data_IF_506169842922
#
_entry.id   IF_506169842922
#
_cell.length_a   1.000
_cell.length_b   1.000
_cell.length_c   1.000
_cell.angle_alpha   90.00
_cell.angle_beta   90.00
_cell.angle_gamma   90.00
#
_symmetry.space_group_name_H-M   'P 1'
#
loop_
_entity.id
_entity.type
_entity.pdbx_description
1 polymer ?
#
# COMPACT_ATOMS: atom_id res chain seq x y z
N UNK A 1 13.42 35.81 -26.94
CA UNK A 1 12.24 35.58 -26.03
C UNK A 1 11.96 34.23 -26.27
N UNK A 2 12.16 32.57 -25.63
CA UNK A 2 11.48 31.66 -26.23
C UNK A 2 10.90 31.19 -24.64
N UNK A 3 9.94 31.44 -23.52
CA UNK A 3 9.48 30.52 -21.93
C UNK A 3 9.79 29.50 -22.62
N UNK A 4 10.10 28.64 -21.26
CA UNK A 4 10.32 27.22 -20.94
C UNK A 4 9.02 26.77 -20.90
N UNK A 5 8.12 26.17 -21.66
CA UNK A 5 7.65 25.19 -21.55
C UNK A 5 7.15 24.42 -20.11
N UNK A 6 8.38 23.54 -20.45
CA UNK A 6 8.67 22.09 -19.19
C UNK A 6 8.07 22.31 -17.91
N UNK A 7 8.14 23.49 -17.13
CA UNK A 7 7.84 23.84 -15.84
C UNK A 7 6.60 24.08 -15.64
N UNK A 8 5.37 24.43 -16.79
CA UNK A 8 4.14 24.71 -16.56
C UNK A 8 3.06 23.52 -16.89
N UNK A 9 4.40 22.45 -17.41
CA UNK A 9 3.51 20.77 -18.07
C UNK A 9 3.88 20.35 -16.29
N UNK A 10 5.40 20.18 -15.59
CA UNK A 10 5.11 19.53 -14.26
C UNK A 10 4.11 20.01 -13.14
N UNK A 11 3.85 21.54 -13.41
CA UNK A 11 3.06 22.03 -12.67
C UNK A 11 1.34 22.02 -12.48
N UNK A 12 1.17 21.74 -14.01
CA UNK A 12 -0.07 21.12 -14.57
C UNK A 12 -0.38 19.76 -14.24
N UNK A 13 1.00 18.87 -14.34
CA UNK A 13 0.92 17.65 -13.76
C UNK A 13 0.77 17.21 -12.35
N UNK A 14 1.35 17.70 -11.14
CA UNK A 14 0.90 17.93 -9.88
C UNK A 14 -0.19 18.93 -9.58
N UNK A 15 -1.01 19.55 -10.28
CA UNK A 15 -2.12 20.04 -10.26
C UNK A 15 -3.08 19.09 -10.98
N UNK A 16 -3.33 18.05 -11.73
CA UNK A 16 -4.10 17.15 -11.93
C UNK A 16 -3.88 15.93 -11.03
N UNK A 17 -2.99 15.46 -10.27
CA UNK A 17 -2.64 14.08 -9.29
C UNK A 17 -3.33 15.09 -8.40
N UNK A 18 -3.53 16.28 -7.91
CA UNK A 18 -4.26 16.94 -6.63
C UNK A 18 -5.67 16.77 -7.03
N UNK A 19 -5.76 17.44 -8.12
CA UNK A 19 -7.12 17.28 -8.78
C UNK A 19 -8.00 16.10 -8.63
N UNK A 20 -7.18 14.93 -9.19
CA UNK A 20 -7.33 13.87 -9.00
C UNK A 20 -7.49 12.76 -7.74
N UNK A 21 -6.90 13.30 -6.51
CA UNK A 21 -7.23 13.13 -5.16
C UNK A 21 -8.06 13.46 -4.52
N UNK A 22 -8.22 15.10 -4.96
CA UNK A 22 -9.35 15.82 -4.73
C UNK A 22 -10.72 15.48 -5.40
N UNK A 23 -10.86 14.79 -6.58
CA UNK A 23 -11.81 14.73 -7.35
C UNK A 23 -12.23 12.94 -6.73
N UNK A 24 -11.02 12.06 -5.92
CA UNK A 24 -11.57 10.73 -5.31
C UNK A 24 -12.22 11.33 -4.13
N UNK A 25 -11.68 12.00 -3.68
CA UNK A 25 -12.64 12.92 -2.18
C UNK A 25 -13.91 13.70 -2.92
N UNK A 26 -13.94 14.13 -3.57
CA UNK A 26 -15.05 14.36 -4.00
C UNK A 26 -15.99 13.67 -4.61
N UNK A 27 -15.97 12.68 -4.99
CA UNK A 27 -16.92 11.58 -5.35
C UNK A 27 -17.52 10.61 -4.53
N UNK A 28 -16.58 10.05 -3.78
CA UNK A 28 -16.66 9.18 -2.42
C UNK A 28 -17.85 10.23 -1.85
N UNK A 29 -17.34 11.80 -1.81
CA UNK A 29 -18.41 12.59 -0.73
C UNK A 29 -19.84 13.11 -2.02
N UNK A 30 -19.43 12.85 -3.16
CA UNK A 30 -20.87 12.98 -4.09
C UNK A 30 -21.85 11.66 -4.37
N UNK A 31 -21.28 10.25 -3.82
CA UNK A 31 -22.11 9.18 -3.53
C UNK A 31 -22.38 8.98 -2.21
N UNK A 32 -21.63 9.39 -1.32
CA UNK A 32 -22.33 9.61 -0.33
C UNK A 32 -23.47 10.93 0.31
N UNK A 33 -22.86 12.11 -0.21
CA UNK A 33 -24.69 13.07 -0.78
C UNK A 33 -25.69 12.52 -1.55
N UNK A 34 -25.38 12.18 -2.28
CA UNK A 34 -26.41 11.20 -2.65
C UNK A 34 -27.08 10.42 -2.32
N UNK A 35 -26.87 9.23 -1.33
CA UNK A 35 -27.24 8.31 -0.24
C UNK A 35 -27.82 8.96 0.92
N UNK A 36 -27.52 10.29 1.26
CA UNK A 36 -27.92 10.93 2.21
C UNK A 36 -29.08 11.72 1.73
N UNK A 37 -29.16 12.22 0.48
CA UNK A 37 -29.88 13.09 -0.19
C UNK A 37 -31.07 12.14 -0.70
N UNK A 38 -30.93 10.63 -0.97
CA UNK A 38 -31.95 10.08 -1.18
C UNK A 38 -32.50 9.38 0.40
N UNK A 39 -31.66 9.32 1.30
CA UNK A 39 -32.25 8.98 2.45
C UNK A 39 -33.24 9.88 3.32
N UNK A 40 -32.57 11.14 3.21
CA UNK A 40 -33.69 12.66 3.37
C UNK A 40 -34.54 12.91 2.46
N UNK A 41 -35.05 12.31 1.28
CA UNK A 41 -36.14 12.54 0.29
C UNK A 41 -37.11 11.53 0.47
N UNK A 42 -36.40 10.37 1.18
CA UNK A 42 -36.92 9.31 1.81
C UNK A 42 -37.84 9.39 2.62
N UNK A 43 -37.00 10.12 3.55
CA UNK A 43 -37.61 10.47 5.00
C UNK A 43 -38.57 11.32 5.28
N UNK A 44 -38.47 12.55 4.16
CA UNK A 44 -39.36 13.46 3.87
C UNK A 44 -40.24 13.18 2.85
N UNK A 45 -40.59 12.11 2.16
CA UNK A 45 -41.61 11.70 1.31
C UNK A 45 -42.36 10.70 2.08
N UNK A 46 -41.85 10.01 3.12
CA UNK A 46 -42.34 9.20 4.26
C UNK A 46 -43.31 9.94 5.49
N UNK A 47 -42.85 10.85 5.95
CA UNK A 47 -43.42 11.42 6.78
C UNK A 47 -44.28 12.90 6.17
N UNK A 48 -45.53 13.11 5.90
CA UNK A 48 -46.28 13.76 5.37
C UNK A 48 -46.97 14.49 6.36
N UNK A 49 -46.58 14.31 7.41
CA UNK A 49 -47.08 15.21 8.76
C UNK A 49 -46.41 15.57 9.35
N UNK A 50 -45.88 16.77 9.49
CA UNK A 50 -44.67 18.24 10.18
C UNK A 50 -44.42 17.46 11.68
N UNK A 51 -44.08 16.94 12.17
CA UNK A 51 -42.99 16.82 13.06
C UNK A 51 -41.24 17.37 12.73
N UNK A 52 -41.25 18.55 13.05
CA UNK A 52 -39.31 19.51 12.13
C UNK A 52 -38.87 19.22 13.65
N UNK A 53 -38.85 18.62 14.68
CA UNK A 53 -38.19 17.84 15.98
C UNK A 53 -37.76 16.14 15.72
N UNK A 54 -38.46 15.83 15.31
CA UNK A 54 -37.78 14.25 14.80
C UNK A 54 -36.74 14.27 13.69
N UNK A 55 -37.33 15.23 12.48
CA UNK A 55 -36.19 15.33 11.81
C UNK A 55 -34.94 15.42 11.82
N UNK A 56 -34.67 17.26 13.08
CA UNK A 56 -34.00 17.71 13.47
C UNK A 56 -33.05 16.74 14.29
N UNK A 57 -33.43 15.90 15.00
CA UNK A 57 -32.69 14.85 15.95
C UNK A 57 -32.23 13.66 15.37
N UNK A 58 -33.05 13.21 14.10
CA UNK A 58 -32.05 12.47 13.09
C UNK A 58 -31.08 12.88 12.12
N UNK A 59 -31.45 14.15 11.79
CA UNK A 59 -29.96 14.87 11.00
C UNK A 59 -28.71 15.41 12.19
N UNK A 60 -28.88 15.65 13.17
CA UNK A 60 -28.25 15.43 14.18
C UNK A 60 -27.06 14.31 14.90
N UNK A 61 -27.68 13.01 14.36
CA UNK A 61 -27.15 12.00 14.56
C UNK A 61 -26.62 11.96 13.61
N UNK A 62 -26.72 12.21 12.21
CA UNK A 62 -25.82 11.83 10.71
C UNK A 62 -24.93 12.62 11.18
N UNK A 63 -25.08 13.88 11.90
CA UNK A 63 -23.75 14.82 11.94
C UNK A 63 -22.85 14.26 12.74
N UNK A 64 -23.36 13.68 13.84
CA UNK A 64 -22.00 13.10 14.47
C UNK A 64 -21.73 11.80 14.61
N UNK A 65 -22.01 11.13 13.08
CA UNK A 65 -21.25 10.05 13.46
C UNK A 65 -20.77 10.16 12.15
N UNK A 66 -20.57 11.73 11.23
CA UNK A 66 -19.43 12.24 10.26
C UNK A 66 -18.59 12.65 11.39
N UNK A 67 -19.03 13.33 12.36
CA UNK A 67 -17.65 14.02 13.36
C UNK A 67 -16.63 13.05 13.79
N UNK A 68 -17.78 11.77 14.15
CA UNK A 68 -16.92 10.79 14.92
C UNK A 68 -16.52 9.95 13.50
N UNK A 69 -16.51 10.11 12.55
CA UNK A 69 -15.74 9.47 11.36
C UNK A 69 -14.42 10.39 10.74
N UNK A 70 -14.40 11.71 11.35
CA UNK A 70 -13.25 12.99 10.67
C UNK A 70 -11.94 12.18 11.71
N UNK A 71 -12.52 11.79 13.57
CA UNK A 71 -11.09 10.88 13.99
C UNK A 71 -10.36 10.14 14.10
N UNK A 72 -10.84 9.17 12.76
CA UNK A 72 -10.24 8.16 11.59
C UNK A 72 -9.20 9.13 10.78
N UNK A 73 -8.88 9.96 11.01
CA UNK A 73 -7.61 10.59 10.16
C UNK A 73 -6.79 11.07 11.13
N UNK A 74 -7.01 11.29 12.16
CA UNK A 74 -6.22 12.20 13.61
C UNK A 74 -5.19 11.56 13.41
N UNK A 75 -4.03 11.53 14.25
CA UNK A 75 -2.91 11.54 15.26
C UNK A 75 -3.23 11.63 16.80
N UNK A 76 -2.55 10.79 17.06
CA UNK A 76 -2.28 10.66 18.82
C UNK A 76 -1.24 10.52 19.40
N UNK A 77 -0.52 11.74 19.76
CA UNK A 77 0.68 12.03 20.54
C UNK A 77 0.30 11.93 22.22
N UNK A 78 1.19 11.46 23.43
CA UNK A 78 1.08 11.62 24.38
C UNK A 78 -0.74 11.42 24.86
N UNK A 79 -1.24 10.83 24.46
CA UNK A 79 -2.68 11.16 24.98
C UNK A 79 -3.46 11.92 24.18
N UNK A 80 -2.74 13.08 23.73
CA UNK A 80 -3.51 13.82 23.07
C UNK A 80 -3.95 13.85 21.41
N UNK A 81 -4.95 13.67 21.19
CA UNK A 81 -5.34 13.73 19.51
C UNK A 81 -5.29 14.97 18.79
N UNK A 82 -4.79 14.76 17.90
CA UNK A 82 -4.94 16.13 16.42
C UNK A 82 -5.03 15.61 15.06
N UNK A 83 -5.87 16.32 13.97
CA UNK A 83 -6.43 16.21 13.14
C UNK A 83 -5.49 15.96 12.24
N UNK A 84 -4.48 15.65 12.13
CA UNK A 84 -3.27 14.98 11.46
C UNK A 84 -1.78 15.85 12.05
N UNK A 85 -0.87 15.47 11.27
CA UNK A 85 0.77 15.87 12.02
C UNK A 85 1.25 17.13 11.24
N UNK A 86 0.19 17.79 10.45
CA UNK A 86 0.36 19.08 10.51
C UNK A 86 0.07 19.96 11.17
N UNK A 87 -1.35 19.50 12.19
CA UNK A 87 -2.53 20.23 13.40
C UNK A 87 -1.28 20.23 14.58
N UNK A 88 -0.57 19.19 14.40
CA UNK A 88 -0.05 19.02 15.94
C UNK A 88 1.68 19.68 15.95
N UNK A 89 1.83 19.87 14.68
CA UNK A 89 3.20 20.82 14.32
C UNK A 89 3.20 22.21 14.74
N UNK A 90 1.91 22.69 14.20
CA UNK A 90 1.29 23.93 13.84
C UNK A 90 1.00 24.88 15.31
N UNK A 91 0.44 23.52 15.85
CA UNK A 91 0.36 23.95 17.69
C UNK A 91 1.61 23.99 18.45
N UNK A 92 2.19 22.74 17.96
CA UNK A 92 3.95 22.83 19.16
C UNK A 92 4.69 24.20 18.28
N UNK A 93 4.59 24.88 17.50
CA UNK A 93 5.11 26.09 16.88
C UNK A 93 4.55 27.54 17.23
N UNK A 94 3.02 27.10 17.85
CA UNK A 94 2.31 27.93 18.94
C UNK A 94 2.86 28.08 20.37
N UNK A 95 3.21 27.17 20.88
CA UNK A 95 3.74 27.12 22.19
C UNK A 95 3.23 25.79 23.27
N UNK A 96 2.80 25.04 22.51
CA UNK A 96 2.13 23.94 23.40
C UNK A 96 3.52 22.91 23.30
N UNK A 97 4.31 22.90 24.30
CA UNK A 97 5.43 22.61 24.48
C UNK A 97 5.12 20.79 24.48
N UNK A 98 4.90 20.17 23.32
CA UNK A 98 4.20 18.34 23.23
C UNK A 98 5.59 18.47 21.90
N UNK A 99 6.72 17.76 22.64
CA UNK A 99 7.43 16.98 21.71
C UNK A 99 7.40 15.50 21.70
N UNK A 100 7.35 15.05 20.96
CA UNK A 100 7.71 13.65 20.25
C UNK A 100 9.13 13.39 20.69
N UNK A 101 9.29 12.23 21.76
CA UNK A 101 10.42 11.86 22.11
C UNK A 101 11.17 10.86 21.64
N UNK A 102 12.64 10.96 21.53
CA UNK A 102 13.13 9.49 21.29
C UNK A 102 12.90 8.81 22.32
N UNK A 103 13.01 6.95 21.61
CA UNK A 103 12.36 6.21 22.39
C UNK A 103 13.76 5.75 23.30
N UNK A 104 13.08 5.28 24.55
CA UNK A 104 13.85 4.36 25.57
C UNK A 104 14.57 3.59 24.72
N UNK A 105 15.52 3.44 25.50
CA UNK A 105 16.58 2.01 25.30
C UNK A 105 15.90 0.15 25.15
N UNK A 106 15.17 0.34 26.07
CA UNK A 106 14.14 -0.92 26.33
C UNK A 106 12.90 -1.28 25.07
N UNK A 107 12.60 -0.05 24.95
CA UNK A 107 11.65 0.14 23.78
C UNK A 107 12.70 -0.48 22.45
N UNK A 108 13.97 0.32 22.21
CA UNK A 108 14.49 0.45 20.96
C UNK A 108 15.23 -1.30 20.89
N UNK A 109 15.56 -1.59 22.14
CA UNK A 109 16.05 -3.40 22.03
C UNK A 109 14.84 -3.99 21.82
N UNK A 110 13.46 -3.74 21.90
CA UNK A 110 12.66 -4.95 21.86
C UNK A 110 11.83 -4.32 20.11
N UNK A 111 12.24 -3.34 19.62
CA UNK A 111 12.37 -2.58 17.96
C UNK A 111 13.67 -3.29 17.38
N UNK A 112 15.19 -3.18 17.77
CA UNK A 112 15.83 -4.31 16.71
C UNK A 112 15.49 -5.69 17.18
N UNK A 113 15.46 -6.26 18.78
CA UNK A 113 14.75 -7.39 18.10
C UNK A 113 14.27 -8.20 17.05
N UNK A 114 12.80 -7.65 16.73
CA UNK A 114 11.61 -8.19 16.09
C UNK A 114 12.66 -7.28 13.98
N UNK A 115 13.00 -6.45 14.44
CA UNK A 115 13.61 -6.36 12.94
C UNK A 115 14.37 -6.70 12.38
N UNK A 116 15.31 -7.49 13.65
CA UNK A 116 16.47 -8.43 13.22
C UNK A 116 16.02 -9.78 13.08
N UNK A 117 15.09 -10.13 13.17
CA UNK A 117 14.60 -11.83 13.09
C UNK A 117 14.07 -11.53 11.57
N UNK A 118 13.96 -9.98 10.49
CA UNK A 118 13.54 -10.14 9.25
C UNK A 118 14.38 -10.46 8.50
N UNK A 119 14.53 -11.32 7.40
CA UNK A 119 15.24 -11.81 6.42
C UNK A 119 14.71 -10.57 5.34
N UNK A 120 15.25 -9.78 5.15
CA UNK A 120 15.04 -8.96 3.82
C UNK A 120 15.33 -8.77 2.55
N UNK A 121 16.24 -9.75 2.37
CA UNK A 121 16.77 -10.30 1.28
C UNK A 121 15.84 -11.80 0.48
N UNK A 122 15.84 -11.95 -0.61
CA UNK A 122 15.10 -12.40 -1.95
C UNK A 122 15.76 -12.89 -2.83
N UNK A 123 15.42 -14.26 -3.33
CA UNK A 123 15.91 -15.04 -4.09
C UNK A 123 15.04 -14.89 -5.80
N UNK A 124 15.41 -14.63 -6.33
CA UNK A 124 15.27 -15.45 -8.17
C UNK A 124 15.18 -16.57 -7.97
N UNK A 125 14.71 -17.45 -7.97
CA UNK A 125 14.85 -18.57 -8.07
C UNK A 125 13.56 -19.42 -8.60
N UNK A 126 14.41 -19.71 -10.37
CA UNK A 126 14.34 -20.36 -11.35
C UNK A 126 12.77 -21.10 -11.23
N UNK A 127 13.06 -22.19 -10.47
CA UNK A 127 12.26 -23.49 -9.58
C UNK A 127 12.72 -24.64 -10.99
N UNK A 128 11.97 -25.45 -11.09
CA UNK A 128 11.78 -26.65 -11.94
C UNK A 128 11.56 -26.08 -13.15
N UNK A 129 13.10 -25.85 -14.04
CA UNK A 129 12.40 -25.86 -15.15
C UNK A 129 12.14 -26.65 -16.08
N UNK A 130 11.79 -27.92 -15.95
CA UNK A 130 11.39 -28.49 -17.08
C UNK A 130 9.77 -27.61 -16.80
N UNK A 131 8.98 -27.39 -15.72
CA UNK A 131 7.73 -26.88 -16.00
C UNK A 131 7.59 -25.42 -16.81
N UNK A 132 8.71 -25.36 -17.59
CA UNK A 132 8.88 -23.11 -18.52
C UNK A 132 8.40 -23.49 -19.84
N UNK A 133 8.14 -24.51 -20.40
CA UNK A 133 7.36 -24.67 -21.70
C UNK A 133 5.54 -24.88 -21.51
N UNK A 134 5.78 -25.19 -20.83
CA UNK A 134 4.22 -25.62 -20.37
C UNK A 134 3.48 -24.58 -19.67
N UNK A 135 3.98 -23.97 -18.71
CA UNK A 135 3.48 -22.73 -18.11
C UNK A 135 3.76 -21.66 -18.97
N UNK A 136 4.61 -21.56 -19.37
CA UNK A 136 4.71 -20.10 -20.60
C UNK A 136 3.61 -20.83 -22.03
N UNK A 137 3.29 -21.88 -22.11
CA UNK A 137 1.91 -22.05 -23.10
C UNK A 137 0.65 -21.81 -22.50
N UNK A 138 0.90 -22.08 -21.26
CA UNK A 138 -0.72 -21.96 -20.42
C UNK A 138 -0.92 -20.09 -19.79
N UNK A 139 0.43 -19.40 -19.43
CA UNK A 139 0.14 -17.78 -19.73
C UNK A 139 -0.26 -17.31 -21.10
N UNK A 140 0.42 -17.87 -22.08
CA UNK A 140 0.37 -17.47 -23.18
C UNK A 140 -1.25 -17.53 -23.41
N UNK A 141 -1.80 -18.71 -23.26
CA UNK A 141 -3.52 -18.82 -23.64
C UNK A 141 -4.17 -17.93 -22.79
N UNK A 142 -4.01 -17.72 -21.33
CA UNK A 142 -4.35 -16.35 -20.60
C UNK A 142 -4.38 -15.33 -21.53
N UNK A 143 -3.22 -14.79 -21.70
CA UNK A 143 -2.86 -13.68 -22.32
C UNK A 143 -4.10 -13.14 -23.52
N UNK A 144 -3.74 -14.24 -24.50
CA UNK A 144 -4.67 -14.29 -25.58
C UNK A 144 -5.57 -14.13 -25.36
N UNK A 145 -6.65 -14.63 -24.12
CA UNK A 145 -8.03 -14.74 -23.65
C UNK A 145 -8.69 -15.73 -24.17
N UNK A 146 -7.96 -17.25 -23.91
CA UNK A 146 -8.24 -18.50 -24.61
C UNK A 146 -8.52 -19.10 -23.06
N UNK A 147 -8.06 -18.69 -22.28
CA UNK A 147 -8.89 -18.98 -20.81
C UNK A 147 -8.76 -17.67 -19.67
N UNK A 148 -9.81 -18.12 -18.75
CA UNK A 148 -9.75 -17.16 -17.94
C UNK A 148 -8.95 -17.06 -16.63
N UNK A 149 -8.37 -15.93 -16.51
CA UNK A 149 -7.79 -15.58 -15.32
C UNK A 149 -8.78 -15.44 -13.83
N UNK A 150 -8.58 -16.13 -12.84
CA UNK A 150 -9.35 -16.30 -11.51
C UNK A 150 -8.57 -15.24 -10.87
N UNK A 151 -9.72 -14.01 -10.75
CA UNK A 151 -9.33 -12.80 -10.06
C UNK A 151 -8.86 -13.28 -8.10
N UNK A 152 -8.66 -13.19 -7.58
CA UNK A 152 -8.82 -13.95 -6.50
C UNK A 152 -9.35 -12.10 -4.96
N UNK A 153 -9.25 -10.92 -5.76
CA UNK A 153 -10.11 -9.81 -5.13
C UNK A 153 -11.24 -10.18 -4.83
N UNK A 154 -11.90 -10.78 -6.31
CA UNK A 154 -13.85 -10.65 -6.64
C UNK A 154 -13.74 -12.51 -6.42
N UNK A 155 -12.97 -13.29 -6.21
CA UNK A 155 -12.88 -14.76 -6.57
C UNK A 155 -14.35 -14.65 -7.61
N UNK A 156 -13.86 -14.29 -9.06
CA UNK A 156 -14.21 -14.19 -10.40
C UNK A 156 -13.35 -14.32 -11.57
N UNK A 157 -14.25 -15.41 -12.30
CA UNK A 157 -13.18 -15.66 -13.53
C UNK A 157 -13.21 -14.57 -14.62
N UNK A 158 -11.90 -13.85 -15.27
CA UNK A 158 -12.43 -13.14 -15.55
C UNK A 158 -11.13 -13.57 -17.02
N UNK A 159 -11.41 -12.72 -18.41
CA UNK A 159 -10.52 -12.67 -19.18
C UNK A 159 -9.57 -11.90 -19.46
N UNK A 160 -8.34 -11.90 -19.46
CA UNK A 160 -7.14 -10.42 -19.80
C UNK A 160 -8.08 -9.54 -20.42
N UNK A 161 -8.34 -9.20 -21.83
CA UNK A 161 -8.92 -7.81 -22.31
C UNK A 161 -9.91 -7.29 -21.23
N UNK A 162 -11.18 -7.62 -20.43
CA UNK A 162 -11.94 -7.48 -19.76
C UNK A 162 -11.30 -7.11 -18.33
N UNK A 163 -9.92 -7.71 -17.98
CA UNK A 163 -9.28 -7.28 -16.65
C UNK A 163 -8.71 -5.33 -16.21
N UNK A 164 -9.60 -5.28 -15.81
CA UNK A 164 -9.25 -3.69 -14.88
C UNK A 164 -8.51 -3.56 -13.75
N UNK A 165 -7.60 -2.87 -13.69
CA UNK A 165 -6.75 -3.36 -12.48
C UNK A 165 -7.49 -2.15 -11.01
N UNK A 166 -8.36 -1.52 -11.21
CA UNK A 166 -8.79 -0.74 -10.60
C UNK A 166 -10.96 -0.37 -10.56
N UNK A 167 -11.48 -0.66 -9.82
CA UNK A 167 -12.81 -0.52 -9.79
C UNK A 167 -13.17 0.73 -10.30
N UNK A 168 -12.39 1.74 -10.17
CA UNK A 168 -13.07 2.74 -10.36
C UNK A 168 -13.30 3.48 -11.94
N UNK A 169 -12.48 2.95 -12.80
CA UNK A 169 -12.36 3.77 -14.10
C UNK A 169 -12.95 2.40 -15.41
N UNK A 170 -12.97 1.35 -15.15
CA UNK A 170 -13.20 0.43 -16.34
C UNK A 170 -12.08 0.40 -16.57
N UNK A 171 -10.82 1.42 -16.52
CA UNK A 171 -9.69 1.14 -17.40
C UNK A 171 -8.86 -0.31 -17.46
N UNK A 172 -9.09 -0.86 -18.91
CA UNK A 172 -8.94 -2.30 -18.58
C UNK A 172 -7.57 -2.44 -18.82
N UNK A 173 -6.73 -3.33 -18.53
CA UNK A 173 -5.20 -3.08 -18.82
C UNK A 173 -4.75 -3.43 -20.34
N UNK A 174 -5.31 -4.25 -20.73
CA UNK A 174 -5.63 -4.31 -22.84
C UNK A 174 -5.49 -2.90 -23.23
N UNK A 175 -6.76 -2.14 -22.88
CA UNK A 175 -6.38 -0.94 -23.49
C UNK A 175 -4.98 0.03 -23.25
N UNK A 176 -4.09 -0.33 -22.82
CA UNK A 176 -2.74 -0.16 -22.78
C UNK A 176 -1.94 -1.22 -23.32
N UNK A 177 -2.64 -1.59 -24.64
CA UNK A 177 -1.58 -2.51 -25.89
C UNK A 177 -0.15 -1.82 -26.28
N UNK A 178 -0.15 -0.40 -26.29
CA UNK A 178 0.97 0.49 -26.03
C UNK A 178 2.07 0.83 -24.81
N UNK A 179 1.81 0.29 -23.65
CA UNK A 179 2.44 0.63 -22.74
C UNK A 179 3.94 -0.63 -22.59
N UNK A 180 4.89 0.08 -21.66
CA UNK A 180 6.03 -0.78 -21.30
C UNK A 180 5.47 -1.61 -20.42
N UNK A 181 5.58 -3.10 -20.78
CA UNK A 181 5.49 -3.69 -19.82
C UNK A 181 6.62 -4.90 -19.60
N UNK A 182 6.89 -4.94 -18.43
CA UNK A 182 7.83 -5.80 -18.10
C UNK A 182 7.17 -6.76 -17.86
N UNK A 183 7.71 -8.00 -18.03
CA UNK A 183 7.39 -9.14 -18.00
C UNK A 183 9.01 -10.13 -17.11
N UNK A 184 8.65 -10.99 -15.88
CA UNK A 184 9.68 -11.96 -15.06
C UNK A 184 8.85 -13.09 -15.11
N UNK A 185 9.89 -14.39 -15.14
CA UNK A 185 9.50 -15.19 -14.99
C UNK A 185 10.36 -16.20 -13.80
N UNK A 186 9.53 -16.80 -12.52
CA UNK A 186 10.08 -17.23 -11.75
C UNK A 186 9.46 -17.52 -10.60
N UNK A 187 10.14 -18.29 -9.51
CA UNK A 187 9.29 -19.17 -8.45
C UNK A 187 9.32 -18.21 -7.72
N UNK A 188 8.40 -17.01 -7.62
CA UNK A 188 8.14 -16.04 -6.85
C UNK A 188 7.10 -16.63 -5.37
N UNK A 189 6.61 -17.74 -5.10
CA UNK A 189 5.78 -18.45 -4.29
C UNK A 189 6.56 -19.89 -3.17
N UNK A 190 7.60 -19.71 -3.51
CA UNK A 190 8.29 -21.01 -3.47
C UNK A 190 7.51 -22.06 -2.92
N UNK A 191 6.88 -22.76 -4.03
CA UNK A 191 6.02 -23.56 -4.19
C UNK A 191 6.94 -25.07 -5.45
N UNK A 192 7.95 -24.38 -5.95
CA UNK A 192 8.48 -24.79 -7.14
C UNK A 192 8.63 -24.63 -8.75
N UNK A 193 7.29 -24.18 -8.99
CA UNK A 193 7.01 -23.61 -10.31
C UNK A 193 6.98 -22.42 -10.31
N UNK A 194 7.17 -21.57 -11.60
CA UNK A 194 7.43 -20.45 -12.38
C UNK A 194 6.14 -19.43 -12.25
N UNK A 195 5.86 -18.32 -11.58
CA UNK A 195 5.38 -17.68 -11.90
C UNK A 195 5.34 -16.70 -13.27
N UNK A 196 4.13 -15.98 -13.42
CA UNK A 196 4.89 -14.98 -14.21
C UNK A 196 3.89 -13.17 -13.54
N UNK A 197 4.88 -12.95 -13.57
CA UNK A 197 4.73 -11.20 -12.37
C UNK A 197 5.15 -10.84 -14.14
N UNK A 198 4.54 -9.63 -14.08
CA UNK A 198 4.05 -8.55 -14.85
C UNK A 198 4.05 -6.94 -13.78
N UNK A 199 5.04 -6.30 -14.52
CA UNK A 199 4.74 -4.78 -14.31
C UNK A 199 4.40 -3.65 -15.64
N UNK A 200 3.25 -3.71 -15.53
CA UNK A 200 2.40 -2.33 -16.49
C UNK A 200 2.17 -1.14 -16.32
N UNK A 201 2.94 -0.38 -16.89
CA UNK A 201 2.79 1.02 -16.72
C UNK A 201 3.96 1.79 -15.78
N UNK A 202 4.77 0.85 -15.30
CA UNK A 202 5.86 1.29 -14.39
C UNK A 202 5.19 0.97 -12.76
N UNK A 203 3.57 0.64 -12.84
CA UNK A 203 2.55 1.01 -11.92
C UNK A 203 2.16 -0.08 -10.94
N UNK A 204 1.56 -1.15 -12.05
CA UNK A 204 0.73 -1.93 -12.16
C UNK A 204 1.25 -3.54 -11.73
N UNK A 205 1.59 -4.04 -10.30
CA UNK A 205 2.40 -5.54 -10.70
C UNK A 205 1.27 -6.15 -10.57
N UNK A 206 1.51 -7.37 -11.06
CA UNK A 206 0.54 -8.12 -11.16
C UNK A 206 1.69 -9.87 -10.87
N UNK A 207 1.14 -10.49 -10.09
CA UNK A 207 1.76 -12.07 -9.78
C UNK A 207 0.54 -12.79 -9.79
N UNK A 208 0.73 -13.91 -11.07
CA UNK A 208 -0.34 -14.08 -11.42
C UNK A 208 0.60 -16.20 -11.49
N UNK A 209 0.10 -16.86 -10.56
CA UNK A 209 0.32 -18.56 -10.54
C UNK A 209 -0.64 -19.02 -11.27
N UNK A 210 0.27 -20.36 -11.73
CA UNK A 210 -1.09 -21.42 -12.07
C UNK A 210 -1.34 -22.67 -11.29
N UNK A 211 -2.09 -23.13 -11.32
CA UNK A 211 -2.95 -24.28 -10.17
C UNK A 211 -2.86 -25.23 -11.34
N UNK A 212 -2.52 -26.64 -11.37
CA UNK A 212 -1.98 -27.26 -12.14
C UNK A 212 -3.55 -28.24 -11.61
N UNK A 213 -3.72 -28.18 -10.42
CA UNK A 213 -4.86 -29.35 -10.06
C UNK A 213 -6.17 -28.66 -10.38
N UNK A 214 -6.57 -27.17 -10.50
CA UNK A 214 -7.82 -26.84 -10.83
C UNK A 214 -7.50 -26.57 -12.66
N UNK A 215 -6.42 -26.59 -12.90
CA UNK A 215 -6.29 -25.96 -14.09
C UNK A 215 -6.45 -24.24 -14.64
N UNK A 216 -6.07 -23.46 -13.82
CA UNK A 216 -6.55 -22.15 -13.88
C UNK A 216 -5.24 -21.04 -13.12
N UNK A 217 -5.30 -20.14 -14.20
CA UNK A 217 -3.98 -18.70 -13.99
C UNK A 217 -5.04 -18.25 -12.46
N UNK A 218 -4.31 -18.27 -11.59
CA UNK A 218 -4.88 -17.31 -10.52
C UNK A 218 -3.68 -15.62 -10.32
N UNK A 219 -4.76 -15.00 -10.14
CA UNK A 219 -3.75 -13.83 -9.65
C UNK A 219 -3.65 -14.18 -7.71
N UNK A 220 -2.09 -14.11 -7.91
CA UNK A 220 -2.01 -14.69 -6.47
C UNK A 220 -1.75 -12.96 -5.72
N UNK A 221 -0.75 -12.36 -5.99
CA UNK A 221 -0.83 -11.33 -5.42
C UNK A 221 -0.58 -10.22 -6.54
N UNK A 222 -1.24 -8.77 -6.21
CA UNK A 222 -1.36 -7.54 -6.83
C UNK A 222 -1.05 -6.32 -5.96
N UNK A 223 -0.60 -5.30 -6.31
CA UNK A 223 -0.31 -3.79 -6.56
C UNK A 223 -0.42 -2.60 -7.10
N UNK A 224 -0.98 -1.85 -6.67
CA UNK A 224 -0.82 -0.27 -7.54
C UNK A 224 0.26 0.66 -6.29
N UNK A 225 1.83 0.24 -6.80
CA UNK A 225 2.62 1.28 -6.57
C UNK A 225 3.85 1.20 -7.67
N UNK A 226 3.92 2.67 -8.27
CA UNK A 226 5.12 2.68 -8.84
C UNK A 226 6.77 2.89 -8.33
N UNK A 227 6.50 2.84 -6.57
CA UNK A 227 8.06 2.55 -5.84
C UNK A 227 8.31 1.30 -5.54
N UNK A 228 7.11 0.62 -6.00
CA UNK A 228 7.50 -1.04 -5.39
C UNK A 228 8.73 -1.80 -6.26
N UNK A 229 9.20 -2.64 -5.87
CA UNK A 229 10.39 -3.46 -6.10
C UNK A 229 10.19 -5.01 -5.75
N UNK A 230 9.74 -5.97 -6.65
CA UNK A 230 9.74 -7.41 -6.44
C UNK A 230 11.21 -7.61 -5.75
N UNK A 231 10.78 -8.37 -4.73
CA UNK A 231 12.43 -9.18 -4.33
C UNK A 231 12.89 -10.30 -4.44
N UNK A 232 11.59 -11.20 -4.66
CA UNK A 232 11.72 -12.50 -5.09
C UNK A 232 11.20 -13.47 -3.93
N UNK A 233 11.34 -14.65 -3.55
CA UNK A 233 11.01 -15.53 -2.46
C UNK A 233 9.92 -14.69 -1.66
N UNK A 234 8.53 -14.29 -2.05
CA UNK A 234 7.88 -13.75 -1.53
C UNK A 234 7.62 -12.36 -0.56
N UNK A 235 8.80 -11.59 -1.22
CA UNK A 235 9.44 -10.33 -0.35
C UNK A 235 9.32 -9.44 -1.68
N UNK A 236 8.72 -8.47 -0.61
CA UNK A 236 8.15 -7.17 -1.58
C UNK A 236 8.71 -5.56 -0.92
N UNK A 237 9.29 -4.67 -1.76
CA UNK A 237 9.73 -3.67 -1.19
C UNK A 237 9.12 -2.27 -1.88
N UNK A 238 9.16 -1.17 -0.81
CA UNK A 238 8.35 -0.21 -1.93
C UNK A 238 9.44 0.91 -1.13
N UNK A 239 9.98 2.04 -1.78
CA UNK A 239 10.97 3.22 -1.78
C UNK A 239 11.14 4.17 -2.67
N UNK A 240 10.27 5.24 -2.21
CA UNK A 240 10.28 6.60 -3.26
C UNK A 240 11.85 6.95 -3.65
N UNK A 241 13.07 6.76 -2.57
CA UNK A 241 14.38 7.62 -2.21
C UNK A 241 15.26 6.92 -1.78
N UNK A 242 15.13 5.53 -1.15
CA UNK A 242 15.87 4.98 -0.40
C UNK A 242 16.06 5.17 0.85
N UNK A 243 14.91 6.11 1.19
CA UNK A 243 14.94 6.82 2.89
C UNK A 243 14.21 6.02 3.66
N UNK A 244 13.07 5.35 3.02
CA UNK A 244 11.34 4.82 3.73
C UNK A 244 11.95 3.68 3.22
N UNK A 245 11.26 2.84 4.47
CA UNK A 245 11.38 1.04 4.79
C UNK A 245 10.12 0.87 4.13
N UNK A 246 9.60 0.28 3.62
CA UNK A 246 8.48 -0.57 3.17
C UNK A 246 8.71 -1.85 3.15
N UNK A 247 8.00 -2.88 3.77
CA UNK A 247 8.90 -4.37 3.63
C UNK A 247 7.42 -4.72 3.57
N UNK A 248 6.91 -5.99 3.05
CA UNK A 248 6.10 -7.27 3.06
C UNK A 248 6.54 -8.14 2.67
N UNK A 249 6.62 -9.48 3.34
CA UNK A 249 6.18 -10.60 3.72
C UNK A 249 5.35 -11.29 3.16
N UNK A 250 5.29 -12.16 1.86
CA UNK A 250 3.36 -12.73 1.61
C UNK A 250 3.44 -14.15 2.14
N UNK A 251 3.05 -14.56 2.46
CA UNK A 251 2.51 -15.99 2.69
C UNK A 251 2.75 -16.88 1.27
N UNK A 252 2.44 -18.67 1.11
CA UNK A 252 2.34 -19.18 -0.01
C UNK A 252 0.91 -19.08 -0.90
N UNK A 253 0.25 -18.31 -0.63
CA UNK A 253 -1.47 -17.88 -1.28
C UNK A 253 -1.72 -16.38 -1.44
N UNK A 254 -0.05 -15.62 -1.42
CA UNK A 254 -0.44 -14.21 -1.95
C UNK A 254 -1.07 -13.32 -0.72
N UNK A 255 -0.90 -13.63 0.27
CA UNK A 255 -1.47 -12.85 1.59
C UNK A 255 -0.46 -12.60 2.44
N UNK A 256 -0.42 -11.28 2.86
CA UNK A 256 0.12 -10.73 4.20
C UNK A 256 0.81 -11.89 5.22
N UNK A 257 1.82 -11.90 4.92
CA UNK A 257 1.88 -12.90 6.45
C UNK A 257 2.50 -11.68 7.37
N UNK A 258 4.09 -11.01 7.25
CA UNK A 258 3.61 -9.72 7.84
C UNK A 258 4.41 -7.96 7.05
N UNK A 259 4.08 -7.03 7.41
CA UNK A 259 4.66 -6.22 7.46
C UNK A 259 5.18 -5.33 7.97
N UNK A 260 6.12 -4.50 7.61
CA UNK A 260 7.32 -3.37 8.22
C UNK A 260 7.23 -2.09 7.62
N UNK A 261 7.37 -0.86 8.23
CA UNK A 261 7.17 0.65 7.64
C UNK A 261 8.04 1.48 8.66
N UNK A 262 9.07 1.81 7.95
CA UNK A 262 9.39 2.98 8.83
C UNK A 262 9.47 4.37 7.51
N UNK A 263 9.68 5.53 7.73
CA UNK A 263 9.88 6.61 7.39
C UNK A 263 10.59 7.77 8.10
N UNK A 264 11.63 8.53 7.33
CA UNK A 264 12.01 9.48 7.45
C UNK A 264 11.06 10.74 6.93
N UNK A 265 10.60 12.05 7.99
CA UNK A 265 9.63 13.13 7.40
C UNK A 265 10.93 14.21 7.97
N UNK A 266 10.76 15.52 6.97
CA UNK A 266 10.82 16.18 7.32
C UNK A 266 10.17 17.35 7.82
N UNK A 267 10.02 18.02 9.31
CA UNK A 267 9.54 18.53 10.02
C UNK A 267 10.03 20.19 9.86
N UNK A 268 11.49 20.46 9.89
CA UNK A 268 11.84 21.96 9.45
C UNK A 268 13.17 21.18 8.56
N UNK A 269 13.61 22.68 8.03
CA UNK A 269 15.24 22.84 7.89
C UNK A 269 16.24 22.09 8.11
N UNK A 270 15.95 21.74 9.87
CA UNK A 270 16.73 21.70 10.58
C UNK A 270 16.56 20.06 11.81
N UNK A 271 15.18 20.08 11.32
CA UNK A 271 14.71 18.61 11.96
C UNK A 271 14.49 17.61 11.33
N UNK A 272 14.93 16.70 11.13
CA UNK A 272 13.86 15.16 10.80
C UNK A 272 13.70 14.20 11.90
N UNK A 273 12.26 13.55 11.54
CA UNK A 273 12.54 12.36 12.41
C UNK A 273 12.42 10.85 11.37
N UNK A 274 12.93 10.05 12.30
CA UNK A 274 13.17 9.01 11.81
C UNK A 274 11.89 8.48 12.50
N UNK A 275 11.10 7.66 12.08
CA UNK A 275 9.69 7.37 12.54
C UNK A 275 9.82 5.14 11.99
N UNK A 276 9.63 5.07 13.40
CA UNK A 276 9.92 3.21 12.76
C UNK A 276 8.68 2.40 13.71
N UNK A 277 7.84 1.64 12.97
CA UNK A 277 6.58 0.69 13.56
C UNK A 277 7.61 -0.23 14.28
N UNK A 278 6.40 -1.08 15.14
CA UNK A 278 7.12 -2.47 15.12
C UNK A 278 6.54 -3.11 13.76
N UNK A 279 6.90 -4.47 12.90
CA UNK A 279 6.48 -4.79 12.30
C UNK A 279 5.36 -5.64 12.71
N UNK A 280 4.16 -6.05 11.79
CA UNK A 280 2.67 -5.68 11.93
C UNK A 280 2.29 -7.52 11.10
N UNK A 281 2.10 -8.71 12.22
CA UNK A 281 2.11 -9.94 11.82
C UNK A 281 0.64 -10.32 11.34
N UNK A 282 0.35 -11.34 10.59
CA UNK A 282 -0.79 -11.78 10.01
C UNK A 282 -1.41 -12.15 11.73
N UNK A 283 -0.75 -13.17 11.79
CA UNK A 283 -0.58 -13.75 13.28
C UNK A 283 -0.42 -12.57 14.39
N UNK A 284 -1.53 -11.93 15.25
CA UNK A 284 -1.58 -11.19 15.89
C UNK A 284 -0.47 -12.23 17.47
N UNK A 285 -0.49 -12.73 17.21
CA UNK A 285 0.48 -14.11 18.52
C UNK A 285 1.69 -13.36 18.81
N UNK A 286 2.56 -13.02 17.77
CA UNK A 286 3.92 -12.65 16.89
C UNK A 286 3.54 -11.18 17.53
N UNK A 287 2.67 -10.35 17.75
CA UNK A 287 2.95 -9.04 18.03
C UNK A 287 3.35 -8.46 19.28
N UNK A 288 4.09 -7.56 19.64
CA UNK A 288 4.69 -7.43 20.45
C UNK A 288 4.17 -6.29 21.31
N UNK A 289 3.93 -6.83 22.71
CA UNK A 289 2.85 -6.31 23.76
C UNK A 289 3.83 -5.03 24.36
N UNK A 290 3.32 -4.34 24.09
CA UNK A 290 3.91 -2.48 24.99
C UNK A 290 2.19 -2.40 25.95
N UNK A 291 2.46 -2.04 27.06
CA UNK A 291 1.63 -1.18 27.85
C UNK A 291 1.15 0.00 27.34
N UNK A 292 -0.11 0.28 27.23
CA UNK A 292 -0.95 1.54 27.20
C UNK A 292 -0.41 2.69 27.18
N UNK A 293 0.92 2.75 28.63
CA UNK A 293 1.37 4.17 29.11
C UNK A 293 2.73 3.84 28.50
N UNK A 294 3.49 2.87 28.08
CA UNK A 294 4.76 2.98 27.60
C UNK A 294 4.32 3.71 25.96
N UNK A 295 3.09 3.06 25.23
CA UNK A 295 2.71 3.39 23.85
C UNK A 295 2.63 4.41 23.85
N UNK A 296 1.66 5.46 24.69
CA UNK A 296 1.19 7.06 24.63
C UNK A 296 2.19 7.74 24.70
N UNK A 297 3.20 6.93 26.07
CA UNK A 297 3.83 8.30 26.35
C UNK A 297 5.55 8.53 25.28
N UNK A 298 5.62 7.11 24.71
CA UNK A 298 6.85 7.55 23.68
C UNK A 298 6.46 7.45 21.92
N UNK A 299 4.97 6.71 21.56
CA UNK A 299 4.67 6.88 20.11
C UNK A 299 3.94 7.92 19.95
N UNK A 300 3.79 7.96 18.56
CA UNK A 300 3.05 8.38 17.60
C UNK A 300 1.91 6.97 17.19
N UNK A 301 0.64 7.38 17.24
CA UNK A 301 -0.64 6.84 16.57
C UNK A 301 -1.47 6.88 15.48
N UNK A 302 -1.42 6.46 14.70
CA UNK A 302 -1.69 7.34 13.63
C UNK A 302 -3.61 6.54 13.37
N UNK A 303 -4.39 6.92 13.12
CA UNK A 303 -6.00 6.11 12.93
C UNK A 303 -5.71 5.70 11.74
N UNK A 304 -5.21 6.12 10.60
CA UNK A 304 -5.52 5.73 9.09
C UNK A 304 -5.13 4.19 8.95
N UNK A 305 -3.33 4.45 9.80
CA UNK A 305 -2.60 3.13 9.75
C UNK A 305 -2.86 1.80 10.74
N UNK A 306 -4.00 2.68 11.42
CA UNK A 306 -3.83 1.65 12.95
C UNK A 306 -2.54 1.14 13.24
N UNK A 307 -1.80 2.18 13.62
CA UNK A 307 -0.46 1.94 14.00
C UNK A 307 0.54 2.54 14.94
N UNK A 308 1.26 2.47 16.24
CA UNK A 308 2.13 3.06 16.80
C UNK A 308 3.36 3.34 16.24
N UNK A 309 4.12 4.63 15.83
CA UNK A 309 5.44 5.34 15.36
C UNK A 309 6.01 5.47 16.45
N UNK A 310 7.91 5.25 16.36
CA UNK A 310 8.80 5.56 17.60
C UNK A 310 9.50 6.22 16.99
N UNK A 311 10.01 7.44 17.14
CA UNK A 311 10.95 8.14 17.22
C UNK A 311 12.24 7.80 17.48
N UNK A 312 13.30 7.49 16.62
CA UNK A 312 14.57 7.13 17.06
C UNK A 312 15.64 7.82 16.16
N UNK A 313 16.65 7.55 16.43
CA UNK A 313 17.95 8.92 16.92
C UNK A 313 18.24 8.45 14.84
N UNK A 314 19.13 8.97 14.41
CA UNK A 314 20.07 8.39 13.15
C UNK A 314 20.87 7.14 13.05
N UNK A 315 21.41 7.16 14.46
CA UNK A 315 22.36 6.46 14.73
C UNK A 315 21.67 4.63 15.00
N UNK A 316 20.28 4.82 15.56
CA UNK A 316 19.89 3.71 15.64
C UNK A 316 19.11 3.62 14.56
N UNK A 317 18.62 4.33 13.46
CA UNK A 317 17.65 4.05 12.16
C UNK A 317 18.57 3.18 10.99
N UNK A 318 19.90 3.68 11.09
CA UNK A 318 20.71 3.07 10.53
C UNK A 318 21.58 1.67 10.99
N UNK A 319 21.82 1.47 12.15
CA UNK A 319 20.91 0.27 12.52
C UNK A 319 20.31 -0.78 12.97
N UNK A 320 19.14 -0.32 12.80
CA UNK A 320 17.87 -1.26 11.99
C UNK A 320 17.73 -1.66 10.69
N UNK A 321 18.06 -0.49 9.84
CA UNK A 321 17.84 -0.93 8.27
C UNK A 321 18.98 -1.10 7.58
N UNK A 322 20.34 -1.40 8.53
CA UNK A 322 21.87 -1.86 7.67
C UNK A 322 21.12 -2.82 6.60
N UNK A 323 20.39 -3.61 6.93
CA UNK A 323 20.71 -5.12 5.54
C UNK A 323 19.18 -4.72 4.89
N UNK A 324 18.91 -4.06 5.19
CA UNK A 324 17.26 -3.11 4.07
C UNK A 324 18.59 -2.54 2.92
N UNK A 325 19.36 -1.64 3.37
CA UNK A 325 19.38 -0.98 2.45
C UNK A 325 20.40 -1.24 1.80
N UNK A 326 21.30 -2.32 2.18
CA UNK A 326 22.08 -3.42 1.29
C UNK A 326 21.72 -3.96 0.10
N UNK A 327 19.95 -4.30 0.39
CA UNK A 327 19.42 -4.83 -0.82
C UNK A 327 19.08 -4.18 -1.89
N UNK A 328 18.89 -3.00 -1.50
CA UNK A 328 18.45 -1.75 -2.87
C UNK A 328 19.41 -1.53 -3.64
N UNK A 329 21.09 -2.71 -3.54
CA UNK A 329 22.19 -2.59 -4.23
C UNK A 329 21.78 -3.80 -5.48
N UNK A 330 20.75 -4.85 -5.05
CA UNK A 330 20.62 -5.94 -5.67
C UNK A 330 19.82 -5.48 -7.04
N UNK A 331 19.15 -4.66 -7.00
CA UNK A 331 17.86 -4.47 -8.48
C UNK A 331 18.16 -4.84 -9.36
N UNK A 332 19.52 -5.38 -10.12
CA UNK A 332 20.51 -6.18 -11.27
C UNK A 332 19.73 -7.47 -11.12
N UNK A 333 19.35 -8.10 -10.03
CA UNK A 333 19.41 -9.36 -9.85
C UNK A 333 17.59 -9.46 -10.39
N UNK A 334 16.71 -9.14 -10.33
CA UNK A 334 15.72 -8.94 -10.71
C UNK A 334 15.55 -9.23 -12.67
N UNK A 335 16.68 -8.63 -12.93
CA UNK A 335 16.89 -8.54 -14.64
C UNK A 335 17.13 -9.59 -15.04
N UNK A 336 17.73 -10.94 -14.19
CA UNK A 336 17.81 -12.23 -14.66
C UNK A 336 16.80 -13.24 -14.75
N UNK A 337 15.79 -12.66 -14.61
CA UNK A 337 14.72 -13.24 -14.87
C UNK A 337 13.67 -12.43 -15.46
N UNK A 338 13.65 -11.41 -15.95
CA UNK A 338 13.46 -10.21 -16.53
C UNK A 338 13.31 -11.37 -18.45
N UNK A 339 12.36 -11.04 -18.70
CA UNK A 339 11.69 -11.38 -20.16
C UNK A 339 11.66 -10.69 -20.87
N UNK A 340 11.70 -10.58 -22.92
CA UNK A 340 10.68 -10.13 -23.39
C UNK A 340 9.42 -10.80 -23.80
N UNK A 341 8.32 -10.26 -24.10
CA UNK A 341 7.00 -10.75 -24.75
C UNK A 341 7.29 -12.03 -25.34
N UNK A 342 8.39 -11.60 -26.64
CA UNK A 342 8.44 -12.74 -27.05
C UNK A 342 9.44 -13.71 -27.02
N UNK A 343 10.05 -13.51 -26.09
CA UNK A 343 11.10 -14.84 -25.14
C UNK A 343 10.25 -15.45 -23.93
N UNK A 344 9.17 -15.16 -23.89
CA UNK A 344 8.02 -16.02 -23.28
C UNK A 344 7.01 -16.37 -23.86
N UNK A 345 6.83 -16.36 -24.55
CA UNK A 345 5.47 -16.22 -25.66
C UNK A 345 5.76 -16.34 -27.23
N UNK A 346 6.86 -16.38 -27.95
CA UNK A 346 7.00 -16.62 -29.36
C UNK A 346 7.98 -17.58 -29.72
#
# INVERSE_FOLDING_TARGET
MKKNNKTLYIVIFILVFFLSSILWISVNKRNKIKDAEIKIETITSQNNNNDLETIIEQTNEISGDIEAEESQRGIMIQGKTYESLFDFLERRDEGEMIELPYIEDSIYEMLNTEIQKIEFEGEFNKGDLSLYDSYKKIFRKMMNNEIPLLDTRTNTEIYWKDFAVNDYNDEKLSDYENAEHEYYFFDMDEDGAPELVMRVRMMFWLYIRYDPEKDKCVLWYWNIDAWESCLGSRKISSSWDGRDVYFKQLDKEGKMEYKLWAFTTFWSIDETYRMVSFPRYADQRLEVSLTDEELKRQGMYTYVHNRWWFRVTEEQYQELFQNYHEIEQEYWRLKEVEYTYEELFE
#
